data_IF_693305975971
#
_entry.id   IF_693305975971
#
_cell.length_a   1.000
_cell.length_b   1.000
_cell.length_c   1.000
_cell.angle_alpha   90.00
_cell.angle_beta   90.00
_cell.angle_gamma   90.00
#
_symmetry.space_group_name_H-M   'P 1'
#
loop_
_entity.id
_entity.type
_entity.pdbx_description
1 polymer ?
#
# COMPACT_ATOMS: atom_id res chain seq x y z
N UNK A 1 103.01 -63.20 -41.20
CA UNK A 1 101.90 -63.94 -40.80
C UNK A 1 101.16 -62.91 -40.05
N UNK A 2 100.85 -61.59 -40.52
CA UNK A 2 100.60 -60.33 -39.11
C UNK A 2 99.81 -59.46 -40.20
N UNK A 3 99.82 -59.48 -41.72
CA UNK A 3 98.34 -58.13 -42.06
C UNK A 3 96.99 -59.01 -41.72
N UNK A 4 96.74 -59.86 -41.88
CA UNK A 4 95.31 -60.49 -41.28
C UNK A 4 94.73 -59.57 -40.36
N UNK A 5 94.98 -59.49 -39.01
CA UNK A 5 95.04 -59.20 -38.08
C UNK A 5 94.20 -57.35 -37.72
N UNK A 6 94.77 -56.88 -38.87
CA UNK A 6 94.70 -55.16 -38.81
C UNK A 6 93.85 -54.60 -39.32
N UNK A 7 92.98 -55.35 -40.22
CA UNK A 7 91.96 -54.88 -40.85
C UNK A 7 90.49 -55.48 -40.55
N UNK A 8 90.44 -56.22 -39.85
CA UNK A 8 89.44 -56.70 -38.84
C UNK A 8 88.95 -55.80 -37.35
N UNK A 9 90.63 -55.12 -37.18
CA UNK A 9 90.18 -54.42 -35.69
C UNK A 9 90.04 -52.40 -36.81
N UNK A 10 90.11 -51.97 -37.91
CA UNK A 10 89.69 -50.73 -38.23
C UNK A 10 88.15 -50.80 -39.08
N UNK A 11 87.93 -52.15 -39.25
CA UNK A 11 86.37 -52.08 -39.96
C UNK A 11 85.14 -52.62 -38.53
N UNK A 12 86.09 -52.80 -37.23
CA UNK A 12 85.14 -53.24 -36.19
C UNK A 12 85.18 -51.82 -35.47
N UNK A 13 85.89 -50.62 -35.68
CA UNK A 13 85.89 -49.30 -35.40
C UNK A 13 85.19 -48.24 -35.98
N UNK A 14 85.08 -48.39 -37.45
CA UNK A 14 84.20 -47.86 -37.94
C UNK A 14 82.74 -48.35 -38.17
N UNK A 15 82.63 -49.63 -37.82
CA UNK A 15 81.26 -49.88 -37.42
C UNK A 15 80.59 -49.67 -35.88
N UNK A 16 81.66 -49.28 -34.87
CA UNK A 16 81.71 -48.99 -33.58
C UNK A 16 81.32 -47.22 -33.76
N UNK A 17 81.85 -46.64 -34.74
CA UNK A 17 81.38 -45.34 -35.05
C UNK A 17 80.25 -45.01 -35.71
N UNK A 18 79.99 -45.89 -36.92
CA UNK A 18 78.88 -45.56 -37.36
C UNK A 18 77.33 -45.97 -36.46
N UNK A 19 77.71 -47.12 -35.37
CA UNK A 19 76.31 -47.04 -34.68
C UNK A 19 76.27 -46.28 -33.39
N UNK A 20 77.27 -45.68 -32.89
CA UNK A 20 77.32 -44.29 -31.94
C UNK A 20 76.45 -43.03 -32.83
N UNK A 21 77.20 -42.74 -33.92
CA UNK A 21 76.17 -41.43 -35.07
C UNK A 21 74.70 -42.06 -35.07
N UNK A 22 74.58 -43.23 -35.06
CA UNK A 22 72.59 -43.74 -35.64
C UNK A 22 72.35 -43.98 -34.37
N UNK A 23 73.36 -43.99 -33.17
CA UNK A 23 72.03 -43.42 -31.90
C UNK A 23 72.02 -42.40 -31.59
N UNK A 24 72.97 -41.47 -31.97
CA UNK A 24 72.93 -39.94 -31.84
C UNK A 24 71.83 -39.32 -32.67
N UNK A 25 71.88 -39.78 -33.88
CA UNK A 25 70.81 -38.91 -34.72
C UNK A 25 69.33 -40.12 -34.45
N UNK A 26 69.13 -41.14 -33.80
CA UNK A 26 67.86 -41.40 -33.66
C UNK A 26 67.75 -40.79 -32.22
N UNK A 27 68.48 -40.55 -30.81
CA UNK A 27 67.99 -39.63 -29.85
C UNK A 27 67.44 -38.60 -30.31
N UNK A 28 68.18 -37.86 -31.43
CA UNK A 28 67.56 -36.54 -31.87
C UNK A 28 66.70 -36.52 -32.55
N UNK A 29 66.47 -37.52 -33.36
CA UNK A 29 65.28 -36.81 -34.37
C UNK A 29 64.23 -37.93 -33.27
N UNK A 30 64.09 -38.60 -32.42
CA UNK A 30 63.37 -38.83 -30.91
C UNK A 30 62.78 -37.45 -30.77
N UNK A 31 63.95 -36.89 -30.31
CA UNK A 31 63.42 -35.54 -29.06
C UNK A 31 62.67 -34.60 -30.29
N UNK A 32 63.46 -34.01 -31.26
CA UNK A 32 62.21 -33.62 -32.45
C UNK A 32 60.73 -33.45 -32.59
N UNK A 33 61.00 -35.26 -32.48
CA UNK A 33 59.10 -35.67 -32.75
C UNK A 33 58.66 -35.38 -31.24
N UNK A 34 59.42 -35.99 -30.35
CA UNK A 34 58.76 -34.84 -28.77
C UNK A 34 58.53 -33.82 -29.00
N UNK A 35 59.18 -32.96 -29.38
CA UNK A 35 58.65 -31.51 -29.17
C UNK A 35 57.44 -31.05 -29.92
N UNK A 36 57.62 -31.54 -31.58
CA UNK A 36 56.89 -31.42 -32.45
C UNK A 36 55.55 -31.96 -31.96
N UNK A 37 55.44 -33.00 -31.23
CA UNK A 37 54.04 -33.69 -30.63
C UNK A 37 53.41 -32.63 -29.36
N UNK A 38 54.26 -32.07 -28.40
CA UNK A 38 53.74 -31.24 -27.16
C UNK A 38 53.65 -29.98 -28.13
N UNK A 39 54.49 -29.28 -29.05
CA UNK A 39 54.05 -27.96 -29.85
C UNK A 39 52.65 -28.14 -30.27
N UNK A 40 52.08 -29.38 -31.29
CA UNK A 40 51.11 -29.81 -31.67
C UNK A 40 49.95 -29.76 -30.36
N UNK A 41 49.84 -30.80 -29.40
CA UNK A 41 48.99 -30.47 -28.04
C UNK A 41 48.94 -29.20 -27.77
N UNK A 42 50.21 -28.35 -27.46
CA UNK A 42 49.65 -26.76 -27.34
C UNK A 42 48.89 -25.67 -28.21
N UNK A 43 49.36 -26.32 -28.94
CA UNK A 43 48.66 -24.90 -30.29
C UNK A 43 47.02 -25.43 -30.27
N UNK A 44 46.95 -27.01 -30.17
CA UNK A 44 45.39 -27.39 -29.85
C UNK A 44 44.59 -26.93 -28.57
N UNK A 45 45.51 -26.60 -28.02
CA UNK A 45 44.94 -25.82 -26.26
C UNK A 45 44.84 -24.91 -26.39
N UNK A 46 45.48 -23.93 -26.74
CA UNK A 46 45.69 -22.56 -27.34
C UNK A 46 44.29 -22.22 -27.98
N UNK A 47 44.37 -22.80 -29.07
CA UNK A 47 42.82 -22.81 -29.97
C UNK A 47 41.35 -23.08 -29.46
N UNK A 48 41.48 -24.06 -28.34
CA UNK A 48 40.21 -24.30 -27.63
C UNK A 48 40.09 -23.24 -26.69
N UNK A 49 41.43 -22.89 -25.55
CA UNK A 49 41.28 -21.50 -24.78
C UNK A 49 40.66 -20.26 -25.14
N UNK A 50 40.93 -19.80 -26.75
CA UNK A 50 40.78 -18.96 -27.44
C UNK A 50 39.03 -19.08 -27.59
N UNK A 51 38.72 -20.31 -28.41
CA UNK A 51 37.22 -20.74 -28.81
C UNK A 51 35.86 -20.17 -27.33
N UNK A 52 36.82 -20.87 -26.03
CA UNK A 52 36.14 -20.49 -24.94
C UNK A 52 35.76 -19.38 -24.28
N UNK A 53 36.98 -18.71 -25.00
CA UNK A 53 36.95 -17.08 -24.38
C UNK A 53 35.76 -16.44 -25.34
N UNK A 54 35.96 -16.18 -26.88
CA UNK A 54 35.21 -15.65 -27.48
C UNK A 54 34.02 -16.27 -27.23
N UNK A 55 33.49 -17.38 -26.46
CA UNK A 55 31.96 -17.92 -26.53
C UNK A 55 31.53 -17.06 -24.67
N UNK A 56 32.25 -17.07 -23.77
CA UNK A 56 32.33 -16.41 -22.83
C UNK A 56 31.82 -14.74 -22.62
N UNK A 57 32.97 -14.05 -23.74
CA UNK A 57 32.49 -12.89 -23.89
C UNK A 57 31.01 -12.10 -24.57
N UNK A 58 30.75 -13.19 -25.54
CA UNK A 58 29.09 -13.28 -25.91
C UNK A 58 27.60 -13.53 -24.77
N UNK A 59 28.66 -14.76 -24.17
CA UNK A 59 27.80 -14.94 -23.01
C UNK A 59 27.41 -13.40 -22.05
N UNK A 60 28.77 -13.02 -21.56
CA UNK A 60 28.63 -11.54 -20.85
C UNK A 60 27.69 -10.38 -21.89
N UNK A 61 28.28 -10.34 -22.75
CA UNK A 61 27.31 -8.92 -23.78
C UNK A 61 25.72 -9.29 -23.21
N UNK A 62 25.61 -10.68 -23.96
CA UNK A 62 24.16 -10.87 -23.57
C UNK A 62 23.24 -10.79 -22.13
N UNK A 63 24.51 -11.22 -21.03
CA UNK A 63 24.05 -10.95 -19.33
C UNK A 63 24.22 -9.55 -19.37
N UNK A 64 24.83 -8.75 -20.34
CA UNK A 64 24.57 -7.36 -19.75
C UNK A 64 23.50 -6.22 -20.21
N UNK A 65 23.13 -6.66 -21.74
CA UNK A 65 21.97 -6.25 -22.46
C UNK A 65 20.50 -6.55 -21.69
N UNK A 66 20.62 -7.82 -20.63
CA UNK A 66 19.59 -8.52 -20.13
C UNK A 66 19.27 -7.57 -18.57
N UNK A 67 20.85 -7.29 -18.08
CA UNK A 67 20.57 -6.43 -16.80
C UNK A 67 19.89 -4.98 -17.02
N UNK A 68 20.73 -4.59 -18.23
CA UNK A 68 20.09 -2.80 -18.92
C UNK A 68 18.91 -2.91 -19.08
N UNK A 69 18.26 -3.72 -19.13
CA UNK A 69 16.60 -3.74 -19.66
C UNK A 69 15.94 -4.29 -18.32
N UNK A 70 16.01 -4.92 -17.49
CA UNK A 70 15.45 -5.29 -15.85
C UNK A 70 15.83 -4.37 -15.37
N UNK A 71 17.06 -3.50 -15.27
CA UNK A 71 17.19 -2.00 -14.83
C UNK A 71 15.92 -1.20 -15.26
N UNK A 72 16.23 -0.94 -16.47
CA UNK A 72 14.82 -0.07 -17.08
C UNK A 72 13.97 -0.17 -16.92
N UNK A 73 13.40 -1.75 -16.80
CA UNK A 73 11.78 -1.94 -16.68
C UNK A 73 11.91 -1.72 -14.88
N UNK A 74 12.22 -1.93 -14.07
CA UNK A 74 12.00 -1.36 -12.64
C UNK A 74 12.62 -0.01 -12.19
N UNK A 75 13.29 0.77 -13.01
CA UNK A 75 13.15 2.08 -12.80
C UNK A 75 11.14 2.80 -13.25
N UNK A 76 11.21 2.23 -14.41
CA UNK A 76 10.23 2.43 -15.25
C UNK A 76 8.97 1.91 -14.44
N UNK A 77 9.04 1.17 -13.31
CA UNK A 77 7.89 0.54 -12.44
C UNK A 77 7.89 1.53 -11.14
N UNK A 78 8.98 1.34 -11.16
CA UNK A 78 9.31 2.44 -9.94
C UNK A 78 8.51 3.79 -10.09
N UNK A 79 8.83 4.21 -10.95
CA UNK A 79 8.04 5.69 -11.77
C UNK A 79 6.49 5.39 -11.68
N UNK A 80 6.27 4.46 -12.12
CA UNK A 80 5.02 4.19 -12.29
C UNK A 80 3.98 4.44 -10.92
N UNK A 81 4.79 3.22 -9.94
CA UNK A 81 4.00 3.07 -9.21
C UNK A 81 4.22 4.53 -8.02
N UNK A 82 5.14 5.42 -7.87
CA UNK A 82 5.30 6.71 -7.24
C UNK A 82 4.19 7.72 -7.64
N UNK A 83 3.93 7.65 -9.00
CA UNK A 83 2.98 8.66 -9.63
C UNK A 83 1.70 7.98 -9.32
N UNK A 84 1.08 6.67 -9.40
CA UNK A 84 -0.13 6.17 -8.95
C UNK A 84 -0.62 6.55 -7.50
N UNK A 85 0.76 6.01 -6.68
CA UNK A 85 0.88 6.99 -4.96
C UNK A 85 0.37 8.12 -4.84
N UNK A 86 1.04 8.84 -5.80
CA UNK A 86 0.94 10.06 -5.43
C UNK A 86 -0.47 10.92 -5.83
N UNK A 87 -1.09 10.05 -6.77
CA UNK A 87 -2.37 9.94 -7.32
C UNK A 87 -3.66 9.89 -6.34
N UNK A 88 -3.51 8.46 -5.28
CA UNK A 88 -4.01 7.96 -4.82
C UNK A 88 -3.95 9.05 -3.45
N UNK A 89 -2.98 9.62 -2.86
CA UNK A 89 -2.97 10.35 -1.72
C UNK A 89 -3.67 11.73 -2.37
N UNK A 90 -4.13 12.31 -3.01
CA UNK A 90 -4.50 13.50 -3.52
C UNK A 90 -6.11 13.24 -3.76
N UNK A 91 -6.35 12.30 -4.31
CA UNK A 91 -7.49 11.47 -4.18
C UNK A 91 -7.98 11.77 -2.94
N UNK A 92 -7.66 10.56 -1.96
CA UNK A 92 -7.95 10.50 -0.75
C UNK A 92 -8.46 11.76 -0.03
N UNK A 93 -7.03 13.17 -0.17
CA UNK A 93 -7.28 14.10 0.33
C UNK A 93 -8.70 14.97 -0.22
N UNK A 94 -8.92 14.85 -1.09
CA UNK A 94 -10.39 15.56 -1.66
C UNK A 94 -11.47 14.91 -1.18
N UNK A 95 -11.55 13.63 -1.59
CA UNK A 95 -13.01 12.41 -0.78
C UNK A 95 -12.92 13.27 0.47
N UNK A 96 -11.81 13.19 1.83
CA UNK A 96 -11.98 13.16 2.63
C UNK A 96 -12.38 15.16 3.07
N UNK A 97 -11.91 16.00 2.36
CA UNK A 97 -12.51 17.21 1.97
C UNK A 97 -13.99 17.61 1.85
N UNK A 98 -14.17 16.81 0.80
CA UNK A 98 -15.82 16.78 0.59
C UNK A 98 -16.75 16.13 1.59
N UNK A 99 -16.25 15.19 2.13
CA UNK A 99 -17.03 14.14 3.35
C UNK A 99 -17.24 15.11 4.30
N UNK A 100 -16.22 15.86 4.64
CA UNK A 100 -16.16 16.97 5.84
C UNK A 100 -17.22 18.31 5.90
N UNK A 101 -17.34 18.70 4.22
CA UNK A 101 -18.18 20.25 3.27
C UNK A 101 -19.50 19.16 3.55
N UNK A 102 -19.59 18.09 3.48
CA UNK A 102 -20.83 17.56 3.47
C UNK A 102 -21.40 17.60 4.91
N UNK A 103 -20.63 16.90 5.58
CA UNK A 103 -20.94 16.81 7.50
C UNK A 103 -21.30 18.21 7.37
N UNK A 104 -20.74 19.22 7.30
CA UNK A 104 -20.77 20.48 7.70
C UNK A 104 -22.48 21.12 7.25
N UNK A 105 -22.28 20.61 5.97
CA UNK A 105 -23.57 21.38 5.16
C UNK A 105 -24.80 20.69 5.58
N UNK A 106 -24.72 19.08 6.08
CA UNK A 106 -25.51 18.68 7.02
C UNK A 106 -26.34 19.36 8.39
N UNK A 107 -24.56 19.55 9.37
CA UNK A 107 -25.35 20.12 10.05
C UNK A 107 -25.95 21.45 10.57
N UNK A 108 -25.21 22.43 9.05
CA UNK A 108 -26.24 23.69 8.88
C UNK A 108 -27.66 23.72 8.74
N UNK A 109 -28.08 22.41 7.78
CA UNK A 109 -29.33 22.17 7.63
C UNK A 109 -30.44 21.66 8.70
N UNK A 110 -29.34 21.30 9.79
CA UNK A 110 -30.89 20.22 11.10
C UNK A 110 -30.17 21.86 11.44
N UNK A 111 -29.54 22.31 11.48
CA UNK A 111 -29.35 24.25 12.39
C UNK A 111 -31.15 25.12 11.85
N UNK A 112 -31.15 25.22 10.15
CA UNK A 112 -32.20 25.98 9.57
C UNK A 112 -33.25 25.34 10.00
N UNK A 113 -33.35 23.73 9.91
CA UNK A 113 -35.03 23.14 10.40
C UNK A 113 -35.37 23.05 11.49
N UNK A 114 -34.30 23.12 12.50
CA UNK A 114 -34.24 23.62 14.37
C UNK A 114 -34.70 25.11 14.60
N UNK A 115 -34.40 26.11 13.93
CA UNK A 115 -34.95 27.26 14.20
C UNK A 115 -35.90 27.77 13.36
N UNK A 116 -35.98 27.18 11.89
CA UNK A 116 -37.83 27.21 11.29
C UNK A 116 -38.76 26.45 11.90
N UNK A 117 -38.35 25.60 12.41
CA UNK A 117 -39.75 24.48 13.18
C UNK A 117 -39.76 25.35 14.25
N UNK A 118 -38.89 25.83 15.09
CA UNK A 118 -38.97 26.36 16.25
C UNK A 118 -39.75 27.63 16.19
N UNK A 119 -39.66 28.35 15.56
CA UNK A 119 -40.13 30.02 14.97
C UNK A 119 -41.68 29.35 14.89
N UNK A 120 -41.84 28.88 13.65
CA UNK A 120 -43.50 28.79 13.45
C UNK A 120 -44.22 28.12 14.62
N UNK A 121 -42.98 26.86 15.50
CA UNK A 121 -44.09 26.41 16.35
C UNK A 121 -44.55 27.54 17.46
N UNK A 122 -43.59 28.60 18.27
CA UNK A 122 -43.96 29.36 18.55
C UNK A 122 -44.63 30.56 18.31
N UNK A 123 -44.40 30.69 17.23
CA UNK A 123 -45.78 31.99 16.11
C UNK A 123 -46.91 31.39 16.46
N UNK A 124 -47.28 29.84 16.14
CA UNK A 124 -48.68 29.69 16.33
C UNK A 124 -49.24 28.57 17.73
N UNK A 125 -48.39 28.46 18.35
CA UNK A 125 -48.97 27.72 19.50
C UNK A 125 -48.89 28.40 21.01
N UNK A 126 -47.89 29.37 21.32
CA UNK A 126 -47.88 30.02 22.52
C UNK A 126 -48.36 30.44 22.96
N UNK A 127 -48.88 31.61 22.10
CA UNK A 127 -50.15 32.14 22.96
C UNK A 127 -51.23 31.72 22.87
N UNK A 128 -51.74 30.77 21.90
CA UNK A 128 -53.01 29.99 22.11
C UNK A 128 -53.12 28.98 23.11
N UNK A 129 -51.71 28.58 23.50
CA UNK A 129 -51.63 27.46 24.54
C UNK A 129 -51.34 27.78 26.20
N UNK A 130 -50.71 28.78 26.17
CA UNK A 130 -50.17 29.35 27.54
C UNK A 130 -50.69 30.77 27.84
N UNK A 131 -51.06 31.62 26.36
CA UNK A 131 -52.36 33.15 26.99
C UNK A 131 -51.02 34.07 27.51
N UNK A 132 -49.90 33.84 27.05
CA UNK A 132 -48.24 34.68 27.24
C UNK A 132 -48.25 34.91 25.91
N UNK A 133 -47.12 36.20 25.85
CA UNK A 133 -46.20 36.23 24.65
C UNK A 133 -44.94 35.44 24.67
N UNK A 134 -44.48 35.17 23.21
CA UNK A 134 -43.45 34.20 23.05
C UNK A 134 -42.08 34.81 24.38
N UNK A 135 -42.16 35.61 24.64
CA UNK A 135 -41.17 36.51 25.36
C UNK A 135 -40.74 36.39 26.65
N UNK A 136 -42.37 36.01 27.58
CA UNK A 136 -42.37 35.92 28.43
C UNK A 136 -43.20 34.49 29.12
N UNK A 137 -42.94 33.43 27.89
CA UNK A 137 -43.86 32.10 28.01
C UNK A 137 -42.02 31.19 28.13
N UNK A 138 -42.09 30.38 29.15
CA UNK A 138 -40.59 29.52 29.54
C UNK A 138 -40.81 28.42 29.97
N UNK A 139 -40.17 27.43 29.36
CA UNK A 139 -40.26 26.12 29.67
C UNK A 139 -40.74 25.26 31.42
N UNK A 140 -40.87 26.17 32.35
CA UNK A 140 -41.34 26.32 33.42
C UNK A 140 -42.79 26.36 33.09
N UNK A 141 -43.51 27.06 32.47
CA UNK A 141 -44.86 27.04 32.03
C UNK A 141 -45.54 26.23 31.66
N UNK A 142 -44.47 24.66 31.59
CA UNK A 142 -44.94 24.07 31.01
C UNK A 142 -46.18 23.06 31.97
N UNK A 143 -47.42 22.38 30.77
CA UNK A 143 -48.32 22.31 31.84
C UNK A 143 -48.24 20.93 32.48
N UNK A 144 -47.44 20.28 31.95
CA UNK A 144 -46.49 19.15 32.43
C UNK A 144 -45.40 18.94 32.73
N UNK A 145 -45.04 19.97 33.60
CA UNK A 145 -43.49 20.11 33.73
C UNK A 145 -43.37 18.80 34.19
N UNK A 146 -43.72 17.75 34.90
CA UNK A 146 -43.01 16.83 35.63
C UNK A 146 -42.47 15.37 34.37
N UNK A 147 -43.35 15.75 33.71
CA UNK A 147 -43.46 14.56 32.34
C UNK A 147 -41.96 14.94 31.67
N UNK A 148 -42.24 16.50 31.22
CA UNK A 148 -40.78 17.38 30.76
C UNK A 148 -39.62 16.88 30.90
N UNK A 149 -39.17 17.13 32.07
CA UNK A 149 -38.45 16.59 33.49
C UNK A 149 -38.11 15.39 33.16
N UNK A 150 -38.60 14.65 32.93
CA UNK A 150 -38.70 13.02 32.38
C UNK A 150 -38.08 12.88 31.49
N UNK A 151 -38.92 13.85 30.27
CA UNK A 151 -38.51 12.92 29.33
C UNK A 151 -36.98 13.53 28.55
N UNK A 152 -36.39 14.98 29.21
CA UNK A 152 -35.06 15.21 29.48
C UNK A 152 -34.37 14.83 30.25
N UNK A 153 -34.69 13.67 31.06
CA UNK A 153 -33.38 13.42 32.26
C UNK A 153 -33.77 14.64 33.02
N UNK A 154 -33.81 15.53 33.11
CA UNK A 154 -33.80 16.75 34.06
C UNK A 154 -33.41 15.65 35.40
N UNK A 155 -32.18 16.70 36.24
CA UNK A 155 -32.12 16.62 37.57
C UNK A 155 -31.83 17.76 38.67
N UNK A 156 -33.04 17.55 39.79
CA UNK A 156 -32.86 19.04 39.97
C UNK A 156 -31.86 19.84 40.50
N UNK A 157 -30.16 19.07 40.24
CA UNK A 157 -28.94 19.90 41.03
C UNK A 157 -28.62 19.81 39.81
N UNK A 158 -28.40 19.93 38.88
CA UNK A 158 -27.77 19.82 37.50
C UNK A 158 -28.84 20.87 36.59
N UNK A 159 -28.16 21.99 35.80
CA UNK A 159 -28.60 22.69 34.49
C UNK A 159 -28.99 21.27 33.40
N UNK A 160 -30.57 21.91 33.18
CA UNK A 160 -30.78 21.83 32.04
C UNK A 160 -32.01 22.49 30.93
N UNK A 161 -31.63 21.87 30.02
CA UNK A 161 -32.64 22.55 28.60
C UNK A 161 -34.05 23.04 29.01
N UNK A 162 -34.60 22.50 30.62
CA UNK A 162 -35.67 22.98 31.51
C UNK A 162 -35.48 23.90 32.29
N UNK A 163 -34.82 24.01 33.16
CA UNK A 163 -33.38 25.11 34.39
C UNK A 163 -32.63 25.08 34.17
N UNK A 164 -32.18 26.60 34.31
CA UNK A 164 -30.92 26.64 34.73
C UNK A 164 -30.30 26.34 36.63
N UNK A 165 -29.39 26.56 37.03
CA UNK A 165 -29.06 26.09 38.52
C UNK A 165 -30.12 26.96 39.70
N UNK A 166 -30.08 28.03 38.93
CA UNK A 166 -31.71 28.69 40.03
C UNK A 166 -32.81 28.78 39.72
N UNK A 167 -32.93 27.25 38.78
CA UNK A 167 -34.64 27.44 39.13
C UNK A 167 -35.25 28.21 37.58
N UNK A 168 -34.25 28.89 36.85
CA UNK A 168 -34.70 29.78 35.74
C UNK A 168 -35.14 29.02 34.44
N UNK A 169 -36.39 29.31 33.57
CA UNK A 169 -36.55 28.55 33.11
C UNK A 169 -36.21 29.17 31.43
N UNK A 170 -35.41 28.09 30.47
CA UNK A 170 -35.39 28.25 29.31
C UNK A 170 -36.48 28.85 28.35
N UNK A 171 -36.44 29.84 27.66
CA UNK A 171 -37.50 30.64 26.17
C UNK A 171 -37.52 29.37 25.62
N UNK A 172 -39.25 29.32 25.05
CA UNK A 172 -39.77 27.98 24.97
C UNK A 172 -39.10 28.37 23.10
N UNK A 173 -38.96 29.22 22.66
CA UNK A 173 -38.20 29.12 21.25
C UNK A 173 -36.84 28.38 21.17
N UNK A 174 -35.95 28.82 22.22
CA UNK A 174 -34.61 28.14 22.10
C UNK A 174 -34.85 26.37 23.15
N UNK A 175 -35.77 26.47 23.50
CA UNK A 175 -35.91 25.09 24.27
C UNK A 175 -36.09 24.19 22.93
N UNK A 176 -37.17 24.40 22.16
CA UNK A 176 -37.91 24.07 20.70
C UNK A 176 -36.40 23.91 19.94
N UNK A 177 -36.20 25.23 19.63
CA UNK A 177 -34.44 24.75 18.59
C UNK A 177 -33.65 23.90 19.33
N UNK A 178 -33.13 23.77 20.12
CA UNK A 178 -32.23 23.05 21.09
C UNK A 178 -32.75 21.36 20.70
N UNK A 179 -34.04 21.25 21.09
CA UNK A 179 -34.73 19.86 21.55
C UNK A 179 -34.72 19.36 20.40
N UNK A 180 -35.39 20.06 19.15
CA UNK A 180 -35.44 19.40 17.67
C UNK A 180 -33.93 18.92 17.07
N UNK A 181 -33.46 20.29 17.49
CA UNK A 181 -31.57 19.64 16.63
C UNK A 181 -31.21 18.33 17.57
N UNK A 182 -30.86 18.51 18.66
CA UNK A 182 -30.90 17.25 19.66
C UNK A 182 -31.41 16.36 19.68
N UNK A 183 -32.56 16.20 19.45
CA UNK A 183 -33.36 14.54 18.49
C UNK A 183 -32.90 14.31 16.76
N UNK A 184 -32.83 15.19 16.11
CA UNK A 184 -32.68 14.65 14.78
C UNK A 184 -31.10 14.62 14.42
N UNK A 185 -29.93 15.16 15.35
CA UNK A 185 -28.73 14.50 15.26
C UNK A 185 -28.52 13.15 16.43
N UNK A 186 -29.50 12.74 17.43
CA UNK A 186 -29.32 11.50 18.08
C UNK A 186 -29.80 10.49 16.96
N UNK A 187 -31.23 10.78 16.44
CA UNK A 187 -31.79 9.90 15.38
C UNK A 187 -30.58 9.71 14.00
N UNK A 188 -29.85 10.83 13.89
CA UNK A 188 -28.97 10.41 12.68
C UNK A 188 -27.50 9.80 12.97
N UNK A 189 -27.33 9.85 14.63
CA UNK A 189 -26.16 8.81 15.16
C UNK A 189 -26.78 7.72 15.53
N UNK A 190 -28.03 7.05 15.81
CA UNK A 190 -28.28 6.22 16.58
C UNK A 190 -28.79 5.21 14.85
N UNK A 191 -29.66 5.56 13.74
CA UNK A 191 -30.03 4.74 12.19
C UNK A 191 -28.87 5.00 11.69
N UNK A 192 -27.75 5.79 11.52
CA UNK A 192 -26.93 5.89 10.12
C UNK A 192 -25.54 5.65 10.42
N UNK A 193 -24.94 6.64 11.37
CA UNK A 193 -23.87 6.33 11.74
C UNK A 193 -23.31 5.64 12.70
N UNK A 194 -24.46 4.81 13.95
CA UNK A 194 -24.20 3.97 15.12
C UNK A 194 -23.37 2.54 14.26
N UNK A 195 -24.33 1.79 13.10
CA UNK A 195 -24.23 0.87 12.52
C UNK A 195 -22.68 0.44 11.76
N UNK A 196 -21.88 2.12 11.58
CA UNK A 196 -20.91 1.51 10.92
C UNK A 196 -19.84 2.05 11.90
N UNK A 197 -20.14 1.93 13.02
CA UNK A 197 -19.43 1.87 14.45
C UNK A 197 -18.34 1.07 14.68
N UNK A 198 -17.24 1.08 14.77
CA UNK A 198 -16.16 -0.30 14.97
C UNK A 198 -16.32 -1.13 15.87
N UNK A 199 -17.33 -0.91 16.63
CA UNK A 199 -17.48 -1.14 18.04
C UNK A 199 -18.82 -2.36 18.02
N UNK A 200 -19.18 -2.44 17.08
CA UNK A 200 -20.26 -3.38 16.85
C UNK A 200 -20.48 -4.60 16.85
N UNK A 201 -21.07 -5.41 17.79
CA UNK A 201 -20.95 -7.10 17.83
C UNK A 201 -21.45 -7.21 16.42
N UNK A 202 -20.58 -8.45 16.01
CA UNK A 202 -21.37 -8.97 14.61
C UNK A 202 -22.53 -9.27 14.30
N UNK A 203 -23.27 -9.81 15.25
CA UNK A 203 -24.70 -9.83 14.76
C UNK A 203 -25.72 -8.94 14.45
N UNK A 204 -25.31 -7.83 14.78
CA UNK A 204 -25.93 -6.11 13.92
C UNK A 204 -25.61 -6.22 12.07
N UNK A 205 -24.32 -6.73 12.44
CA UNK A 205 -23.98 -6.77 10.85
C UNK A 205 -24.54 -7.19 9.92
N UNK A 206 -25.08 -8.04 10.22
CA UNK A 206 -26.10 -9.13 9.36
C UNK A 206 -27.38 -8.00 8.60
N UNK A 207 -27.65 -7.16 9.05
CA UNK A 207 -29.14 -6.37 8.84
C UNK A 207 -28.16 -5.02 8.19
N UNK A 208 -27.06 -4.94 8.69
CA UNK A 208 -26.19 -3.69 7.77
C UNK A 208 -26.23 -4.34 6.41
N UNK A 209 -25.35 -5.19 6.08
CA UNK A 209 -25.38 -6.23 4.94
C UNK A 209 -26.59 -6.43 4.06
N UNK A 210 -27.89 -6.61 4.70
CA UNK A 210 -29.21 -6.91 3.97
C UNK A 210 -29.08 -5.49 3.42
N UNK A 211 -29.37 -4.10 4.28
CA UNK A 211 -29.81 -2.66 3.93
C UNK A 211 -28.44 -2.25 2.88
N UNK A 212 -27.53 -2.87 2.63
CA UNK A 212 -26.29 -2.26 1.90
C UNK A 212 -26.62 -2.69 0.61
N UNK A 213 -26.64 -4.00 0.24
CA UNK A 213 -27.11 -5.04 -0.91
C UNK A 213 -28.45 -4.58 -1.45
N UNK A 214 -29.56 -4.17 -0.75
CA UNK A 214 -30.91 -3.40 -1.20
C UNK A 214 -30.38 -2.06 -1.61
N UNK A 215 -29.28 -1.36 -1.51
CA UNK A 215 -29.48 0.20 -1.79
C UNK A 215 -28.10 -0.09 -3.15
N UNK A 216 -27.69 -1.27 -3.37
CA UNK A 216 -26.87 -1.74 -4.06
C UNK A 216 -27.53 -2.28 -5.30
N UNK A 217 -28.93 -2.68 -4.90
CA UNK A 217 -29.72 -3.36 -5.96
C UNK A 217 -30.84 -2.33 -6.56
N UNK A 218 -30.72 -1.09 -6.03
CA UNK A 218 -31.58 -0.01 -6.61
C UNK A 218 -30.92 1.04 -7.14
N UNK A 219 -29.47 1.65 -6.98
CA UNK A 219 -28.93 2.09 -7.80
C UNK A 219 -28.38 1.76 -9.37
#
# INVERSE_FOLDING_TARGET
>A
MEDILGCYEQDALQSRLTIKENRLRESFDAQIQALNSELDEKKVRLKQYNVTHQQNEGRRTIQDETIQTLNRKLIKSDQEYSSLRSQLQIQENFEQSEIVQELKDLNRRIDDIGRSLSAYLTDKYVFATFGKDFGDTTTQDARNLPQLKLLLGHTDDKPSLIASTRGEGMDVESFLDFSIRSLLCTLLHAEIFWPFHPSIPSDQSKWLSDIYQDIKARG
#
